data_IF_815851169052
#
_entry.id   IF_815851169052
#
_cell.length_a   1.000
_cell.length_b   1.000
_cell.length_c   1.000
_cell.angle_alpha   90.00
_cell.angle_beta   90.00
_cell.angle_gamma   90.00
#
_symmetry.space_group_name_H-M   'P 1'
#
loop_
_entity.id
_entity.type
_entity.pdbx_description
1 polymer ?
#
# COMPACT_ATOMS: atom_id res chain seq x y z
N UNK A 1 1.84 -6.65 21.88
CA UNK A 1 0.86 -5.64 21.78
C UNK A 1 -0.89 -5.42 22.59
N UNK A 2 -1.42 -4.96 23.41
CA UNK A 2 -2.76 -4.90 23.24
C UNK A 2 -3.45 -5.14 22.69
N UNK A 3 -3.31 -3.95 21.40
CA UNK A 3 -4.02 -4.26 20.29
C UNK A 3 -3.12 -4.71 18.90
N UNK A 4 -2.23 -5.67 19.02
CA UNK A 4 -1.89 -6.08 17.84
C UNK A 4 -1.11 -5.47 16.63
N UNK A 5 -0.90 -4.30 17.13
CA UNK A 5 0.66 -2.97 16.59
C UNK A 5 1.02 -2.87 17.69
N UNK A 6 2.24 -1.88 17.29
CA UNK A 6 3.46 -1.27 17.90
C UNK A 6 3.49 0.14 17.29
N UNK A 7 4.06 1.14 18.27
CA UNK A 7 4.07 2.61 17.27
C UNK A 7 6.00 2.50 17.94
N UNK A 8 6.23 2.92 16.60
CA UNK A 8 7.84 3.05 16.30
C UNK A 8 8.19 4.54 15.91
N UNK A 9 6.96 5.39 15.82
CA UNK A 9 7.32 7.01 15.55
C UNK A 9 7.91 7.10 16.64
N UNK A 10 9.60 7.88 16.51
CA UNK A 10 9.92 9.00 17.37
C UNK A 10 9.35 10.35 18.10
N UNK A 11 8.92 10.11 19.07
CA UNK A 11 8.24 11.72 19.43
C UNK A 11 9.10 13.23 18.54
N UNK A 12 9.74 13.74 17.71
CA UNK A 12 10.03 14.25 17.31
C UNK A 12 10.09 14.13 15.96
N UNK A 13 9.50 14.92 15.71
CA UNK A 13 9.14 15.29 13.99
C UNK A 13 7.95 15.54 13.62
N UNK A 14 6.97 16.49 13.93
CA UNK A 14 5.70 16.57 13.33
C UNK A 14 6.32 17.15 11.73
N UNK A 15 5.79 15.90 10.71
CA UNK A 15 5.84 16.32 9.32
C UNK A 15 4.45 16.83 9.00
N UNK A 16 4.70 18.22 8.64
CA UNK A 16 4.05 19.14 8.07
C UNK A 16 3.16 18.66 6.88
N UNK A 17 2.73 17.37 7.04
CA UNK A 17 1.54 16.81 6.23
C UNK A 17 0.18 16.73 6.92
N UNK A 18 -1.47 17.06 6.00
CA UNK A 18 -2.43 16.80 6.32
C UNK A 18 -2.59 15.59 7.09
N UNK A 19 -2.91 15.65 8.45
CA UNK A 19 -3.07 13.82 8.84
C UNK A 19 -4.52 13.52 8.28
N UNK A 20 -4.24 11.95 7.82
CA UNK A 20 -4.59 11.32 7.33
C UNK A 20 -5.92 11.49 8.49
N UNK A 21 -7.02 11.82 8.60
CA UNK A 21 -8.16 11.09 9.72
C UNK A 21 -8.74 10.31 9.89
N UNK A 22 -9.52 9.76 10.66
CA UNK A 22 -9.95 8.47 10.65
C UNK A 22 -11.22 8.75 10.10
N UNK A 23 -11.90 9.00 9.69
CA UNK A 23 -12.99 9.49 8.73
C UNK A 23 -12.30 9.07 7.35
N UNK A 24 -11.17 9.69 7.17
CA UNK A 24 -11.02 9.80 5.48
C UNK A 24 -10.08 7.68 5.74
N UNK A 25 -9.80 7.62 6.79
CA UNK A 25 -9.55 5.75 6.25
C UNK A 25 -10.35 4.69 6.73
N UNK A 26 -11.97 5.13 7.32
CA UNK A 26 -12.61 4.76 7.30
C UNK A 26 -14.03 4.65 5.46
N UNK A 27 -13.47 5.89 5.33
CA UNK A 27 -14.15 6.02 4.00
C UNK A 27 -13.05 5.42 2.83
N UNK A 28 -12.11 5.39 2.49
CA UNK A 28 -11.03 4.23 2.21
C UNK A 28 -11.56 3.02 2.41
N UNK A 29 -11.47 2.65 3.83
CA UNK A 29 -11.96 1.08 3.97
C UNK A 29 -12.81 0.65 3.55
N UNK A 30 -14.23 1.67 3.71
CA UNK A 30 -15.77 1.39 3.14
C UNK A 30 -15.74 1.24 1.43
N UNK A 31 -15.26 2.01 0.67
CA UNK A 31 -14.90 1.94 -0.55
C UNK A 31 -14.22 1.02 -1.03
N UNK A 32 -12.93 0.37 -0.72
CA UNK A 32 -12.06 -0.87 -0.98
C UNK A 32 -13.20 -1.88 -0.66
N UNK A 33 -13.96 -2.12 0.46
CA UNK A 33 -14.51 -3.21 0.69
C UNK A 33 -15.52 -3.16 -0.31
N UNK A 34 -16.16 -2.07 -0.99
CA UNK A 34 -17.20 -2.17 -2.06
C UNK A 34 -16.61 -3.20 -3.65
N UNK A 35 -15.57 -3.37 -3.22
CA UNK A 35 -14.65 -3.97 -4.64
C UNK A 35 -14.39 -3.36 -5.75
N UNK A 36 -14.26 -2.03 -5.89
CA UNK A 36 -14.03 -1.26 -7.26
C UNK A 36 -12.79 -0.90 -7.23
N UNK A 37 -11.98 -1.48 -6.59
CA UNK A 37 -10.38 -1.84 -6.55
C UNK A 37 -10.01 -3.37 -6.34
N UNK A 38 -11.19 -3.92 -7.22
CA UNK A 38 -10.92 -5.66 -6.80
C UNK A 38 -9.90 -6.17 -8.25
N UNK A 39 -9.68 -5.78 -9.23
CA UNK A 39 -9.29 -6.03 -10.68
C UNK A 39 -7.79 -5.33 -10.04
N UNK A 40 -7.68 -4.66 -9.33
CA UNK A 40 -5.53 -3.86 -9.18
C UNK A 40 -5.64 -4.79 -8.29
N UNK A 41 -6.92 -5.34 -7.02
CA UNK A 41 -5.94 -6.36 -5.93
C UNK A 41 -5.54 -7.34 -6.66
N UNK A 42 -6.72 -7.89 -7.34
CA UNK A 42 -5.57 -9.04 -7.96
C UNK A 42 -4.57 -9.01 -8.65
N UNK A 43 -4.66 -7.99 -9.62
CA UNK A 43 -3.31 -8.14 -10.00
C UNK A 43 -1.91 -7.54 -9.34
N UNK A 44 -2.07 -7.51 -8.21
CA UNK A 44 -1.20 -6.84 -7.21
C UNK A 44 -0.62 -8.46 -6.34
N UNK A 45 -1.87 -9.29 -6.14
CA UNK A 45 -2.02 -10.62 -5.68
C UNK A 45 -0.92 -11.45 -6.27
N UNK A 46 -1.42 -11.50 -7.29
CA UNK A 46 -0.35 -12.10 -8.88
C UNK A 46 0.72 -11.75 -8.89
N UNK A 47 0.98 -10.34 -8.86
CA UNK A 47 2.46 -10.25 -9.02
C UNK A 47 3.21 -10.47 -7.69
N UNK A 48 2.71 -10.43 -6.68
CA UNK A 48 3.51 -10.39 -4.77
C UNK A 48 4.09 -12.07 -5.30
N UNK A 49 3.12 -13.10 -5.42
CA UNK A 49 3.33 -13.98 -5.81
C UNK A 49 4.23 -14.72 -7.12
N UNK A 50 4.36 -14.06 -7.83
CA UNK A 50 5.10 -14.05 -9.23
C UNK A 50 6.64 -14.20 -9.18
N UNK A 51 6.55 -12.67 -8.33
CA UNK A 51 8.16 -12.69 -7.49
C UNK A 51 8.59 -12.84 -5.58
N UNK A 52 7.71 -13.59 -5.49
CA UNK A 52 8.02 -14.53 -4.14
C UNK A 52 9.51 -15.61 -4.47
N UNK A 53 10.22 -15.81 -3.66
CA UNK A 53 11.05 -17.13 -3.83
C UNK A 53 10.43 -18.00 -4.03
N UNK A 54 11.00 -18.76 -5.06
CA UNK A 54 10.33 -20.32 -5.21
C UNK A 54 10.29 -21.51 -3.89
N UNK A 55 11.03 -21.00 -3.78
CA UNK A 55 11.45 -22.18 -1.55
C UNK A 55 11.35 -20.95 -0.83
N UNK A 56 11.25 -21.82 0.46
CA UNK A 56 10.53 -21.18 1.98
C UNK A 56 9.89 -20.13 2.16
N UNK A 57 10.13 -19.38 3.55
CA UNK A 57 8.82 -18.18 3.74
C UNK A 57 9.37 -17.01 2.95
N UNK A 58 8.42 -16.74 2.41
CA UNK A 58 8.71 -15.14 1.64
C UNK A 58 8.29 -14.35 3.13
N UNK A 59 9.73 -13.42 2.98
CA UNK A 59 9.19 -11.95 3.71
C UNK A 59 8.65 -10.76 3.08
N UNK A 60 7.09 -10.28 2.83
CA UNK A 60 6.75 -9.48 2.56
C UNK A 60 6.60 -7.86 3.10
N UNK A 61 6.62 -6.46 3.08
CA UNK A 61 6.58 -5.70 3.26
C UNK A 61 5.62 -4.91 2.77
N UNK A 62 4.60 -3.88 3.23
CA UNK A 62 4.03 -2.99 2.76
C UNK A 62 4.21 -1.93 3.46
N UNK A 63 5.10 -0.72 2.52
CA UNK A 63 5.20 0.48 3.11
C UNK A 63 4.39 1.50 2.41
N UNK A 64 3.55 1.63 4.10
CA UNK A 64 2.30 2.14 3.92
C UNK A 64 1.30 1.94 3.48
N UNK A 65 1.38 0.99 4.13
CA UNK A 65 0.09 -0.47 4.28
C UNK A 65 -1.80 0.27 4.63
N UNK A 66 -1.81 1.76 4.73
CA UNK A 66 -3.36 1.89 5.10
C UNK A 66 -3.48 1.13 6.34
N UNK A 67 -5.01 0.36 5.58
CA UNK A 67 -6.13 0.06 7.04
C UNK A 67 -5.72 -1.44 6.33
N UNK A 68 -4.83 -1.81 5.34
CA UNK A 68 -4.47 -3.49 5.58
C UNK A 68 -5.36 -4.51 4.29
N UNK A 69 -6.35 -3.23 3.59
CA UNK A 69 -7.06 -3.93 2.29
C UNK A 69 -6.36 -4.81 1.38
N UNK A 70 -4.77 -4.61 1.36
CA UNK A 70 -4.52 -4.78 0.34
C UNK A 70 -3.86 -6.10 0.71
N UNK A 71 -2.98 -5.97 1.73
CA UNK A 71 -1.89 -6.96 2.56
C UNK A 71 -3.14 -8.02 2.91
N UNK A 72 -4.60 -8.12 3.48
CA UNK A 72 -5.36 -9.27 3.11
C UNK A 72 -5.51 -10.14 2.13
N UNK A 73 -5.69 -9.52 1.00
CA UNK A 73 -5.89 -10.25 -0.23
C UNK A 73 -4.50 -10.71 -0.63
N UNK A 74 -3.45 -10.21 -0.32
CA UNK A 74 -2.00 -10.64 -0.30
C UNK A 74 -1.87 -11.91 0.21
N UNK A 75 -2.52 -11.80 1.15
CA UNK A 75 -2.08 -12.94 2.08
C UNK A 75 -2.96 -14.34 2.10
N UNK A 76 -4.27 -13.81 1.81
CA UNK A 76 -5.20 -15.02 1.27
C UNK A 76 -4.37 -15.58 -0.05
N UNK A 77 -3.86 -14.97 -1.12
CA UNK A 77 -3.72 -15.65 -2.18
C UNK A 77 -2.19 -16.57 -1.61
N UNK A 78 -1.49 -16.02 -0.97
CA UNK A 78 0.07 -16.94 -0.20
C UNK A 78 -0.71 -18.50 0.43
N UNK A 79 -2.05 -18.20 1.66
CA UNK A 79 -2.39 -19.23 2.27
C UNK A 79 -2.46 -20.57 1.57
N UNK A 80 -2.94 -21.01 0.07
CA UNK A 80 -2.60 -22.31 -0.44
C UNK A 80 -1.42 -22.86 -1.06
N UNK A 81 -0.26 -21.82 -0.69
CA UNK A 81 0.99 -21.63 -1.56
C UNK A 81 2.43 -21.92 -1.17
N UNK A 82 1.82 -21.03 -0.39
CA UNK A 82 3.83 -21.02 0.57
C UNK A 82 3.39 -20.11 1.44
N UNK A 83 4.04 -20.24 2.56
CA UNK A 83 4.29 -19.69 3.98
C UNK A 83 5.06 -18.12 3.88
N UNK A 84 4.04 -17.26 4.46
CA UNK A 84 4.10 -15.46 4.60
C UNK A 84 4.40 -15.35 5.68
N UNK A 85 5.60 -14.43 6.30
CA UNK A 85 5.57 -13.77 7.17
C UNK A 85 5.45 -12.22 6.17
N UNK A 86 4.62 -11.78 6.77
CA UNK A 86 3.66 -10.22 6.20
C UNK A 86 4.11 -9.62 7.51
N UNK A 87 4.81 -7.98 6.82
CA UNK A 87 4.74 -7.28 7.48
C UNK A 87 4.01 -5.75 7.07
N UNK A 88 3.66 -4.36 8.23
CA UNK A 88 3.22 -3.19 7.10
C UNK A 88 3.70 -2.36 8.21
N UNK A 89 3.65 -1.24 7.87
CA UNK A 89 3.90 0.26 8.48
C UNK A 89 3.37 1.54 7.90
N UNK A 90 2.32 2.21 8.77
CA UNK A 90 1.71 3.72 7.94
C UNK A 90 1.85 4.53 9.01
N UNK A 91 1.71 5.71 8.66
CA UNK A 91 2.10 6.64 9.61
C UNK A 91 0.64 7.05 10.51
N UNK A 92 -0.37 6.53 9.83
CA UNK A 92 -1.84 6.37 10.68
C UNK A 92 -1.82 5.90 11.71
N UNK A 93 -2.03 5.98 12.95
CA UNK A 93 -2.07 4.87 13.94
C UNK A 93 -3.88 4.44 13.71
N UNK A 94 -4.81 4.81 13.03
CA UNK A 94 -6.00 4.65 12.98
C UNK A 94 -6.16 3.89 11.88
N UNK A 95 -5.49 4.16 11.14
CA UNK A 95 -4.76 3.21 9.92
C UNK A 95 -4.64 1.53 10.65
N UNK A 96 -3.59 1.81 10.78
CA UNK A 96 -2.53 0.47 11.44
C UNK A 96 -3.77 -0.78 12.58
N UNK A 97 -4.45 0.15 13.56
CA UNK A 97 -5.17 -0.31 14.35
C UNK A 97 -6.52 -1.06 13.52
N UNK A 98 -6.92 -0.65 11.98
CA UNK A 98 -7.80 -1.47 11.57
C UNK A 98 -6.98 -2.83 10.66
N UNK A 99 -5.86 -2.33 10.36
CA UNK A 99 -4.79 -3.26 9.56
C UNK A 99 -5.01 -4.32 10.75
N UNK A 100 -4.26 -4.09 11.54
CA UNK A 100 -3.62 -5.25 12.52
C UNK A 100 -5.50 -5.87 13.66
N UNK A 101 -6.29 -5.75 12.97
CA UNK A 101 -7.64 -5.94 12.87
C UNK A 101 -8.36 -7.12 11.88
N UNK A 102 -7.82 -6.63 11.14
CA UNK A 102 -8.23 -6.89 10.13
C UNK A 102 -7.21 -8.50 9.58
N UNK A 103 -5.98 -8.42 9.78
CA UNK A 103 -5.07 -9.43 9.40
C UNK A 103 -4.02 -9.23 10.76
N UNK A 104 -4.76 -10.04 11.89
CA UNK A 104 -3.69 -10.35 13.26
C UNK A 104 -2.69 -11.38 12.99
N UNK A 105 -2.63 -12.24 11.78
CA UNK A 105 -1.42 -13.13 11.21
C UNK A 105 -0.39 -12.33 10.86
N UNK A 106 -0.13 -10.80 10.63
CA UNK A 106 0.67 -9.97 10.10
C UNK A 106 1.05 -9.35 11.03
N UNK A 107 2.59 -8.68 11.25
CA UNK A 107 2.81 -7.67 11.88
C UNK A 107 2.79 -6.14 11.47
N UNK A 108 1.82 -5.44 12.30
CA UNK A 108 1.48 -4.13 11.97
C UNK A 108 2.53 -2.89 12.51
N UNK A 109 2.79 -1.90 12.71
CA UNK A 109 4.00 -0.68 13.14
C UNK A 109 3.31 0.24 12.55
N UNK A 110 2.94 1.61 13.42
CA UNK A 110 3.01 3.19 13.54
C UNK A 110 4.55 3.64 13.01
N UNK A 111 4.68 3.76 11.72
CA UNK A 111 6.11 4.14 11.25
C UNK A 111 6.15 4.86 9.52
N UNK A 112 7.26 5.29 9.51
CA UNK A 112 7.25 6.30 8.25
C UNK A 112 8.29 5.59 7.52
N UNK A 113 8.01 5.82 6.03
CA UNK A 113 8.90 5.06 4.67
C UNK A 113 10.41 5.63 4.89
N UNK A 114 10.34 6.96 5.49
CA UNK A 114 12.17 7.43 5.09
C UNK A 114 13.03 7.47 6.57
N UNK A 115 12.06 6.17 7.29
CA UNK A 115 12.98 5.87 8.56
C UNK A 115 12.14 4.75 8.99
N UNK A 116 12.29 3.65 7.61
CA UNK A 116 11.35 2.68 7.76
C UNK A 116 11.88 1.43 8.91
N UNK A 117 10.57 0.85 9.67
CA UNK A 117 11.07 0.46 11.39
C UNK A 117 11.69 -0.98 10.90
N UNK A 118 12.23 -1.17 10.12
CA UNK A 118 12.52 -2.64 9.24
C UNK A 118 13.96 -2.89 9.45
N UNK A 119 14.73 -3.98 9.57
CA UNK A 119 15.76 -3.95 9.32
C UNK A 119 16.48 -4.07 7.86
N UNK A 120 17.65 -3.82 7.77
CA UNK A 120 18.11 -3.83 6.61
C UNK A 120 18.02 -5.79 6.16
N UNK A 121 17.92 -5.54 4.83
CA UNK A 121 17.59 -6.74 4.52
C UNK A 121 16.88 -7.71 4.67
N UNK A 122 15.29 -7.30 5.06
CA UNK A 122 14.92 -8.19 5.45
C UNK A 122 13.85 -8.63 4.65
N UNK A 123 13.02 -8.31 3.87
CA UNK A 123 12.36 -7.94 2.65
C UNK A 123 12.34 -8.84 1.57
N UNK A 124 12.18 -9.94 0.68
CA UNK A 124 11.64 -10.40 -0.40
C UNK A 124 11.26 -9.95 -1.33
N UNK A 125 9.86 -9.20 -1.44
CA UNK A 125 9.02 -8.04 -1.90
C UNK A 125 8.22 -7.30 -0.54
N UNK A 126 8.84 -5.54 -1.74
CA UNK A 126 8.67 -4.75 -0.68
C UNK A 126 7.17 -3.71 -1.74
N UNK A 127 6.02 -3.60 -0.99
CA UNK A 127 4.82 -3.40 -1.64
C UNK A 127 5.26 -1.67 -1.51
N UNK A 128 4.79 -0.84 -2.11
CA UNK A 128 4.87 0.64 -1.94
C UNK A 128 3.23 1.56 -2.82
N UNK A 129 2.25 1.41 -2.32
CA UNK A 129 0.99 1.39 -2.83
C UNK A 129 0.56 2.70 -3.04
N UNK A 130 0.45 4.20 -3.97
CA UNK A 130 -0.14 5.38 -3.66
C UNK A 130 0.24 5.98 -2.41
N UNK A 131 1.69 5.92 -2.26
CA UNK A 131 2.37 6.02 -1.13
C UNK A 131 3.71 6.94 -1.44
N UNK A 132 4.47 7.68 -1.09
CA UNK A 132 5.83 8.43 -1.61
C UNK A 132 6.70 7.36 -1.55
N UNK A 133 7.46 7.24 -2.11
CA UNK A 133 8.77 6.97 -2.29
C UNK A 133 9.99 7.34 -1.68
N UNK A 134 10.60 6.28 -1.03
CA UNK A 134 11.61 6.69 -0.28
C UNK A 134 12.98 5.67 -0.73
N UNK A 135 13.17 5.57 -1.87
CA UNK A 135 14.23 4.78 -2.19
C UNK A 135 15.28 4.31 -1.70
N UNK A 136 15.96 4.78 -0.91
CA UNK A 136 17.13 4.75 0.07
C UNK A 136 16.77 3.62 1.12
N UNK A 137 15.50 3.77 1.64
CA UNK A 137 15.23 2.80 2.58
C UNK A 137 14.17 1.76 1.98
N UNK A 138 13.94 1.91 1.09
CA UNK A 138 13.40 0.49 0.17
C UNK A 138 14.83 -0.44 -0.45
N UNK A 139 15.70 0.33 -0.83
CA UNK A 139 16.80 -0.35 -0.63
C UNK A 139 17.93 -1.05 -0.21
N UNK A 140 17.36 -0.41 1.21
CA UNK A 140 18.14 -0.74 2.72
C UNK A 140 17.22 -1.82 3.02
N UNK A 141 16.08 -2.21 3.00
CA UNK A 141 15.08 -3.12 3.66
C UNK A 141 15.05 -4.28 2.58
N UNK A 142 14.89 -4.05 1.39
CA UNK A 142 15.19 -5.08 0.25
C UNK A 142 16.27 -6.09 0.50
N UNK A 143 16.42 -7.42 0.40
CA UNK A 143 17.62 -8.07 0.69
C UNK A 143 17.93 -8.01 -0.66
N UNK A 144 19.18 -8.36 -1.25
CA UNK A 144 19.74 -8.08 -2.62
C UNK A 144 18.68 -9.12 -3.39
N UNK A 145 18.67 -8.70 -4.51
CA UNK A 145 17.44 -9.21 -5.31
C UNK A 145 16.33 -9.44 -5.34
N UNK A 146 15.88 -8.72 -4.09
CA UNK A 146 14.40 -8.77 -3.41
C UNK A 146 14.17 -7.50 -4.45
N UNK A 147 12.60 -7.41 -4.79
CA UNK A 147 11.89 -6.92 -5.59
C UNK A 147 10.66 -5.84 -4.94
N UNK A 148 10.80 -4.37 -5.74
CA UNK A 148 9.58 -3.71 -5.53
C UNK A 148 8.87 -3.79 -6.42
N UNK A 149 7.61 -3.89 -5.69
CA UNK A 149 6.17 -3.49 -6.52
C UNK A 149 5.85 -1.99 -5.94
N UNK A 150 5.82 -1.41 -7.18
CA UNK A 150 5.56 0.43 -6.56
C UNK A 150 4.48 0.51 -7.82
N UNK A 151 2.76 0.94 -7.17
CA UNK A 151 2.18 1.12 -7.47
C UNK A 151 1.77 2.63 -7.89
N UNK A 152 1.48 3.43 -9.06
CA UNK A 152 1.16 4.66 -9.40
C UNK A 152 -0.24 4.98 -9.46
N UNK A 153 -0.94 6.04 -9.50
CA UNK A 153 -2.03 6.19 -10.59
C UNK A 153 -1.43 6.15 -12.03
N UNK A 154 -2.30 5.88 -13.08
CA UNK A 154 -2.19 6.43 -13.92
C UNK A 154 -2.45 7.69 -14.40
N UNK A 155 -2.09 8.36 -15.80
CA UNK A 155 -2.36 9.62 -16.21
C UNK A 155 -3.98 10.16 -16.19
N UNK A 156 -4.88 9.10 -16.47
CA UNK A 156 -6.09 9.36 -16.43
C UNK A 156 -6.94 8.35 -15.42
N UNK A 157 -6.04 8.52 -14.12
CA UNK A 157 -6.66 7.66 -12.60
C UNK A 157 -7.30 8.77 -12.44
N UNK A 158 -8.86 8.41 -12.27
CA UNK A 158 -9.97 8.82 -11.34
C UNK A 158 -10.66 10.31 -12.62
N UNK A 159 -10.05 9.80 -13.61
CA UNK A 159 -10.64 10.95 -14.71
C UNK A 159 -12.04 11.17 -15.13
N UNK A 160 -13.09 10.62 -15.21
CA UNK A 160 -14.24 10.85 -15.78
C UNK A 160 -14.79 11.53 -14.19
N UNK A 161 -13.86 11.57 -12.45
CA UNK A 161 -14.33 12.12 -11.19
C UNK A 161 -13.75 13.40 -11.78
N UNK A 162 -12.92 13.56 -12.69
CA UNK A 162 -11.75 15.32 -12.30
C UNK A 162 -12.92 15.72 -13.85
N UNK A 163 -13.44 15.34 -15.05
CA UNK A 163 -14.52 16.12 -15.76
C UNK A 163 -15.56 16.68 -15.45
N UNK A 164 -16.16 16.10 -13.82
CA UNK A 164 -16.95 16.43 -13.30
C UNK A 164 -16.88 17.92 -12.49
N UNK A 165 -15.72 18.01 -11.94
CA UNK A 165 -15.05 18.11 -10.73
C UNK A 165 -14.45 20.05 -11.12
N UNK A 166 -13.87 20.22 -12.38
CA UNK A 166 -12.70 20.71 -13.04
C UNK A 166 -13.08 21.23 -14.08
N UNK A 167 -13.56 22.18 -14.76
CA UNK A 167 -13.71 23.02 -15.54
C UNK A 167 -12.58 22.21 -17.01
N UNK A 168 -11.97 22.67 -16.14
CA UNK A 168 -10.54 22.27 -17.08
C UNK A 168 -9.81 20.71 -16.31
N UNK A 169 -9.81 19.84 -16.63
CA UNK A 169 -9.49 18.31 -16.03
C UNK A 169 -8.35 18.44 -16.57
N UNK A 170 -7.37 17.51 -15.68
CA UNK A 170 -5.64 17.52 -15.49
C UNK A 170 -5.73 16.05 -15.50
N UNK A 171 -4.32 15.51 -16.12
CA UNK A 171 -3.47 14.28 -16.40
C UNK A 171 -3.06 14.30 -14.71
N UNK A 172 -2.96 13.20 -14.33
CA UNK A 172 -1.48 12.82 -13.60
C UNK A 172 -0.65 13.03 -13.30
N UNK A 173 0.54 13.68 -13.19
CA UNK A 173 1.70 13.35 -13.68
C UNK A 173 2.56 12.47 -12.57
N UNK A 174 3.36 11.59 -12.89
CA UNK A 174 4.61 10.84 -12.22
C UNK A 174 6.05 11.10 -12.40
N UNK A 175 6.57 11.70 -12.01
CA UNK A 175 8.36 12.44 -12.42
C UNK A 175 9.15 11.84 -11.06
N UNK A 176 8.65 10.68 -10.81
CA UNK A 176 9.41 10.32 -9.64
C UNK A 176 11.27 9.58 -10.53
N UNK A 177 12.28 9.96 -9.88
CA UNK A 177 13.39 8.87 -10.13
C UNK A 177 13.23 7.70 -9.22
N UNK A 178 13.79 6.27 -9.59
CA UNK A 178 13.76 5.41 -9.05
C UNK A 178 15.41 4.79 -8.94
N UNK A 179 16.27 5.57 -8.40
CA UNK A 179 17.64 5.60 -8.08
C UNK A 179 17.52 4.61 -6.99
N UNK A 180 18.39 3.77 -7.33
CA UNK A 180 18.95 2.38 -6.93
C UNK A 180 18.11 1.11 -7.22
N UNK A 181 17.24 1.35 -8.54
CA UNK A 181 16.47 0.07 -8.38
C UNK A 181 16.43 -0.30 -10.25
N UNK A 182 16.29 -1.26 -10.71
CA UNK A 182 16.27 -1.46 -12.58
C UNK A 182 14.77 -2.06 -12.75
N UNK A 183 14.05 -1.78 -13.14
CA UNK A 183 12.81 -1.97 -14.04
C UNK A 183 13.11 -3.11 -14.56
N UNK A 184 12.10 -4.00 -14.15
CA UNK A 184 12.35 -5.70 -14.33
C UNK A 184 10.84 -5.91 -15.48
N UNK A 185 9.47 -4.97 -15.05
CA UNK A 185 8.59 -5.19 -15.63
C UNK A 185 6.91 -4.25 -15.13
N UNK A 186 6.54 -4.08 -15.99
CA UNK A 186 5.12 -3.36 -15.57
C UNK A 186 4.01 -3.79 -16.15
N UNK A 187 3.08 -3.37 -15.30
CA UNK A 187 1.85 -3.60 -15.24
C UNK A 187 0.60 -2.68 -15.37
N UNK A 188 0.03 -2.32 -16.32
CA UNK A 188 -1.42 -1.56 -16.37
C UNK A 188 -2.76 -2.21 -15.92
N UNK A 189 -3.28 -1.63 -15.01
CA UNK A 189 -4.71 -2.04 -14.73
C UNK A 189 -5.62 -1.18 -15.04
N UNK A 190 -6.83 -1.41 -15.39
CA UNK A 190 -7.41 -0.03 -15.63
C UNK A 190 -8.85 -0.94 -15.49
N UNK A 191 -9.71 0.06 -15.39
CA UNK A 191 -11.13 -0.50 -14.88
C UNK A 191 -11.94 1.14 -15.27
N UNK A 192 -13.32 0.50 -15.52
CA UNK A 192 -14.41 1.59 -15.93
C UNK A 192 -15.55 1.16 -14.40
N UNK A 193 -15.68 2.34 -13.24
CA UNK A 193 -16.59 2.05 -12.52
C UNK A 193 -18.02 2.87 -12.07
N UNK A 194 -18.35 2.64 -11.99
CA UNK A 194 -20.28 3.45 -11.89
C UNK A 194 -20.50 3.02 -9.91
N UNK A 195 -19.88 4.66 -9.32
CA UNK A 195 -19.97 5.00 -8.01
C UNK A 195 -21.61 5.42 -7.89
N UNK A 196 -22.17 4.85 -7.05
CA UNK A 196 -23.39 5.47 -6.68
C UNK A 196 -23.77 5.40 -5.20
N UNK A 197 -24.47 6.66 -4.77
CA UNK A 197 -24.64 6.63 -3.32
C UNK A 197 -23.98 7.35 -2.59
N UNK A 198 -23.89 6.67 -1.22
CA UNK A 198 -22.64 6.70 0.01
C UNK A 198 -21.42 6.83 -0.57
N UNK A 199 -20.98 6.10 -1.50
CA UNK A 199 -19.68 5.27 -2.23
C UNK A 199 -19.40 6.83 -2.55
N UNK A 200 -20.10 7.64 -3.52
CA UNK A 200 -19.45 8.99 -3.88
C UNK A 200 -19.12 9.67 -2.90
N UNK A 201 -19.39 9.71 -1.76
CA UNK A 201 -18.77 10.19 -0.07
C UNK A 201 -17.73 9.47 -0.19
N UNK A 202 -17.44 8.58 0.21
CA UNK A 202 -16.24 7.86 0.44
C UNK A 202 -15.21 8.11 -0.45
N UNK A 203 -15.33 8.02 -1.54
CA UNK A 203 -14.32 8.16 -2.64
C UNK A 203 -13.34 10.22 -2.92
N UNK A 204 -14.43 10.74 -2.32
CA UNK A 204 -14.24 11.98 -1.61
C UNK A 204 -13.49 12.16 -0.78
N UNK A 205 -13.88 11.19 0.27
CA UNK A 205 -12.89 11.55 1.22
C UNK A 205 -11.70 10.76 1.72
N UNK A 206 -11.51 9.90 0.61
CA UNK A 206 -10.16 9.24 0.69
C UNK A 206 -8.99 9.85 0.14
#
# INVERSE_FOLDING_TARGET
>A
AKEGYVNLLASRGAMRRTPVTASMVRARRAFLQAGYYAPFQKALAELCLEYAPECGETHLLDAGCGEGSYDRVVYDAFAPRAALRLAGFDLSKDAIRLAAKLLPEAAFAVGGSFSAPVRDGWADVLLNIFSPFAGQEFCRVLRSGGVLLYAVPTARHLYGLKEVLYDEPYETQNSEEYSGFTLIGERTVTDTITVEGDQIRNLFAM
#
